data_IF_338789944273
#
_entry.id   IF_338789944273
#
_cell.length_a   1.000
_cell.length_b   1.000
_cell.length_c   1.000
_cell.angle_alpha   90.00
_cell.angle_beta   90.00
_cell.angle_gamma   90.00
#
_symmetry.space_group_name_H-M   'P 1'
#
loop_
_entity.id
_entity.type
_entity.pdbx_description
1 polymer ?
#
# COMPACT_ATOMS: atom_id res chain seq x y z
N UNK A 1 6.26 55.74 -31.94
CA UNK A 1 5.49 55.75 -32.64
C UNK A 1 5.93 54.83 -33.84
N UNK A 2 5.65 53.84 -33.85
CA UNK A 2 5.69 52.71 -34.92
C UNK A 2 4.81 51.77 -35.21
N UNK A 3 3.18 51.55 -35.27
CA UNK A 3 2.37 50.47 -35.07
C UNK A 3 2.83 49.43 -35.94
N UNK A 4 2.62 47.79 -35.91
CA UNK A 4 2.13 47.25 -36.53
C UNK A 4 2.96 45.99 -37.28
N UNK A 5 3.36 44.96 -36.87
CA UNK A 5 2.85 43.36 -37.62
C UNK A 5 3.07 42.40 -36.59
N UNK A 6 2.27 41.71 -36.17
CA UNK A 6 1.22 40.85 -36.30
C UNK A 6 1.92 39.23 -36.81
N UNK A 7 2.13 38.83 -36.17
CA UNK A 7 1.71 36.77 -36.56
C UNK A 7 2.66 36.66 -37.79
N UNK A 8 3.73 35.90 -37.28
CA UNK A 8 4.93 34.92 -37.76
C UNK A 8 4.50 34.07 -37.16
N UNK A 9 4.34 32.72 -36.83
CA UNK A 9 4.23 31.55 -37.00
C UNK A 9 4.44 30.66 -35.88
N UNK A 10 3.38 30.13 -35.03
CA UNK A 10 2.79 29.04 -34.81
C UNK A 10 3.31 27.74 -35.64
N UNK A 11 4.87 27.38 -35.60
CA UNK A 11 5.35 26.43 -36.29
C UNK A 11 6.60 25.66 -35.38
N UNK A 12 6.60 24.42 -33.93
CA UNK A 12 7.31 23.79 -33.41
C UNK A 12 6.57 23.00 -32.41
N UNK A 13 5.31 22.40 -33.19
CA UNK A 13 5.17 20.95 -32.35
C UNK A 13 4.65 19.79 -33.52
N UNK A 14 5.51 19.23 -34.10
CA UNK A 14 5.64 18.16 -34.81
C UNK A 14 7.04 17.25 -35.12
N UNK A 15 7.50 16.53 -34.61
CA UNK A 15 8.19 15.62 -34.79
C UNK A 15 8.94 15.11 -33.28
N UNK A 16 8.42 14.19 -32.72
CA UNK A 16 8.21 12.74 -33.39
C UNK A 16 7.46 11.61 -33.00
N UNK A 17 6.24 11.55 -34.26
CA UNK A 17 5.86 10.45 -33.78
C UNK A 17 6.28 8.87 -34.44
N UNK A 18 6.30 7.60 -34.16
CA UNK A 18 6.72 6.84 -34.75
C UNK A 18 7.97 6.26 -34.65
N UNK A 19 7.98 5.85 -33.64
CA UNK A 19 8.47 4.36 -33.36
C UNK A 19 7.43 3.24 -33.28
N UNK A 20 7.00 2.93 -34.80
CA UNK A 20 6.19 1.90 -34.71
C UNK A 20 6.99 0.64 -34.28
N UNK A 21 6.84 -0.02 -33.00
CA UNK A 21 6.97 -1.38 -32.98
C UNK A 21 6.21 -2.01 -32.64
N UNK A 22 5.33 -2.65 -34.46
CA UNK A 22 4.21 -3.75 -34.44
C UNK A 22 4.77 -4.94 -33.43
N UNK A 23 4.15 -4.56 -31.89
CA UNK A 23 4.87 -5.62 -31.08
C UNK A 23 2.90 -5.94 -30.96
N UNK A 24 3.06 -7.42 -32.08
CA UNK A 24 1.94 -8.83 -32.20
C UNK A 24 1.62 -8.94 -30.44
N UNK A 25 0.37 -8.19 -30.21
CA UNK A 25 -0.26 -8.47 -28.98
C UNK A 25 -0.88 -10.10 -29.26
N UNK A 26 -0.33 -11.25 -28.81
CA UNK A 26 -0.29 -12.29 -28.79
C UNK A 26 -0.99 -12.16 -27.25
N UNK A 27 -2.11 -11.73 -27.39
CA UNK A 27 -3.18 -11.99 -26.36
C UNK A 27 -3.21 -13.65 -25.85
N UNK A 28 -1.88 -14.04 -24.79
CA UNK A 28 -2.39 -14.90 -24.36
C UNK A 28 -3.01 -14.70 -22.86
N UNK A 29 -4.13 -14.97 -22.86
CA UNK A 29 -4.66 -15.17 -21.86
C UNK A 29 -4.23 -15.86 -20.84
N UNK A 30 -3.40 -15.50 -20.23
CA UNK A 30 -2.48 -15.68 -18.85
C UNK A 30 -3.31 -15.53 -17.54
N UNK A 31 -4.33 -16.32 -17.05
CA UNK A 31 -4.88 -16.32 -15.73
C UNK A 31 -3.71 -17.41 -15.15
N UNK A 32 -2.16 -16.21 -15.21
CA UNK A 32 -1.22 -16.38 -13.82
C UNK A 32 -1.81 -15.50 -12.95
N UNK A 33 -2.47 -15.93 -11.78
CA UNK A 33 -2.18 -16.17 -10.41
C UNK A 33 -0.26 -15.80 -10.48
N UNK A 34 -0.14 -14.69 -10.57
CA UNK A 34 1.38 -14.56 -9.34
C UNK A 34 1.08 -15.70 -8.40
N UNK A 35 1.37 -16.50 -8.53
CA UNK A 35 1.50 -17.80 -7.40
C UNK A 35 3.36 -17.13 -6.75
N UNK A 36 3.45 -16.73 -5.65
CA UNK A 36 4.58 -16.54 -5.05
C UNK A 36 5.29 -18.21 -5.11
N UNK A 37 5.91 -18.72 -5.86
CA UNK A 37 6.86 -20.18 -5.72
C UNK A 37 7.11 -20.03 -4.41
N UNK A 38 6.39 -20.82 -3.19
CA UNK A 38 6.85 -21.24 -1.99
C UNK A 38 8.35 -21.57 -2.09
N UNK A 39 8.83 -21.42 -1.20
CA UNK A 39 9.86 -22.71 -0.92
C UNK A 39 9.46 -23.83 -0.68
N UNK A 40 10.17 -25.07 -0.91
CA UNK A 40 10.03 -26.05 0.08
C UNK A 40 10.13 -26.69 1.86
N UNK A 41 9.52 -25.73 2.67
CA UNK A 41 9.33 -25.43 4.00
C UNK A 41 9.61 -23.95 3.95
N UNK A 42 8.85 -22.69 3.78
CA UNK A 42 8.90 -21.42 4.10
C UNK A 42 9.08 -21.18 5.75
N UNK A 43 10.13 -21.06 5.82
CA UNK A 43 10.34 -20.36 7.58
C UNK A 43 9.79 -19.20 7.74
N UNK A 44 8.33 -19.63 7.74
CA UNK A 44 7.72 -18.37 9.00
C UNK A 44 8.11 -17.75 10.21
N UNK A 45 8.19 -16.35 10.11
CA UNK A 45 9.35 -15.80 11.23
C UNK A 45 7.79 -14.76 11.68
N UNK A 46 7.66 -14.93 12.93
CA UNK A 46 6.24 -14.02 13.81
C UNK A 46 6.71 -13.40 15.11
N UNK A 47 6.86 -11.62 15.12
CA UNK A 47 7.42 -11.11 15.76
C UNK A 47 6.17 -10.13 16.37
N UNK A 48 5.66 -10.63 17.64
CA UNK A 48 4.71 -9.78 18.11
C UNK A 48 5.65 -8.43 18.97
N UNK A 49 4.75 -7.21 18.63
CA UNK A 49 5.13 -6.19 19.39
C UNK A 49 3.69 -5.47 20.14
N UNK A 50 3.80 -5.12 21.56
CA UNK A 50 2.39 -5.07 22.13
C UNK A 50 2.68 -3.34 22.36
N UNK A 51 1.38 -2.94 23.10
CA UNK A 51 0.86 -1.97 23.64
C UNK A 51 1.93 -0.44 23.43
N UNK A 52 1.99 -0.14 21.69
CA UNK A 52 2.58 0.97 21.55
C UNK A 52 1.53 2.35 21.31
N UNK A 53 2.29 2.75 21.73
CA UNK A 53 1.36 4.35 21.20
C UNK A 53 1.52 4.96 19.73
N UNK A 54 0.03 5.27 19.31
CA UNK A 54 -0.11 5.45 17.88
C UNK A 54 -1.37 6.32 17.83
N UNK A 55 -1.33 6.65 16.09
CA UNK A 55 -2.73 7.83 16.25
C UNK A 55 -3.28 7.01 15.08
N UNK A 56 -4.80 6.79 15.34
CA UNK A 56 -6.03 5.71 14.45
C UNK A 56 -5.96 7.21 13.54
N UNK A 57 -5.65 6.50 12.14
CA UNK A 57 -6.04 7.37 11.20
C UNK A 57 -7.62 6.96 10.28
N UNK A 58 -7.54 6.09 9.96
CA UNK A 58 -9.02 5.40 9.29
C UNK A 58 -8.69 4.17 9.29
N UNK A 59 -10.43 3.34 9.11
CA UNK A 59 -10.75 2.24 8.56
C UNK A 59 -10.80 1.91 7.18
N UNK A 60 -9.97 1.40 6.02
CA UNK A 60 -10.34 1.67 4.72
C UNK A 60 -11.40 0.71 4.17
N UNK A 61 -12.02 -0.69 5.03
CA UNK A 61 -12.13 -1.58 4.99
C UNK A 61 -12.64 -2.26 5.65
N UNK A 62 -13.00 -3.46 5.96
CA UNK A 62 -13.68 -4.14 7.12
C UNK A 62 -12.04 -5.38 7.09
N UNK A 63 -11.21 -5.12 6.60
CA UNK A 63 -9.71 -5.94 6.68
C UNK A 63 -8.51 -5.04 6.75
N UNK A 64 -8.78 -3.64 6.78
CA UNK A 64 -7.45 -2.91 6.85
C UNK A 64 -7.71 -1.77 7.78
N UNK A 65 -7.31 -1.04 8.49
CA UNK A 65 -6.71 0.19 9.12
C UNK A 65 -5.52 1.08 9.02
N UNK A 66 -5.66 2.13 8.81
CA UNK A 66 -4.29 2.89 8.98
C UNK A 66 -3.94 3.66 10.24
N UNK A 67 -2.44 3.56 10.61
CA UNK A 67 -2.56 4.05 12.28
C UNK A 67 -0.85 4.74 11.52
N UNK A 68 -0.66 5.62 12.36
CA UNK A 68 0.22 6.63 12.73
C UNK A 68 1.35 6.07 13.83
N UNK A 69 2.32 5.31 13.57
CA UNK A 69 3.46 4.62 14.67
C UNK A 69 5.04 5.36 14.62
N UNK A 70 5.09 5.90 15.53
CA UNK A 70 6.30 6.93 15.16
C UNK A 70 6.59 8.18 14.72
N UNK A 71 5.14 8.48 14.49
CA UNK A 71 5.32 9.67 12.82
C UNK A 71 5.29 8.98 11.75
N UNK A 72 4.99 7.79 11.06
CA UNK A 72 4.75 6.88 10.19
C UNK A 72 3.62 6.47 9.85
N UNK A 73 3.15 6.54 8.95
CA UNK A 73 1.62 5.94 8.52
C UNK A 73 1.84 4.53 8.15
N UNK A 74 1.05 3.64 8.65
CA UNK A 74 1.09 2.21 8.76
C UNK A 74 -0.35 1.73 8.06
N UNK A 75 -0.36 0.83 7.17
CA UNK A 75 -1.58 -0.16 7.34
C UNK A 75 -1.63 -1.78 8.07
N UNK A 76 -2.14 -1.70 8.91
CA UNK A 76 -2.15 -3.13 9.55
C UNK A 76 -3.64 -3.96 8.96
N UNK A 77 -3.20 -5.26 8.74
CA UNK A 77 -4.44 -6.25 8.20
C UNK A 77 -5.19 -6.41 10.03
N UNK A 78 -6.44 -6.82 9.64
CA UNK A 78 -7.43 -7.01 10.79
C UNK A 78 -7.75 -8.31 10.82
N UNK A 79 -7.13 -9.35 10.24
CA UNK A 79 -7.24 -10.80 10.09
C UNK A 79 -7.08 -11.84 11.33
N UNK A 80 -6.70 -10.89 12.43
CA UNK A 80 -6.65 -11.74 13.78
C UNK A 80 -7.48 -10.88 14.75
N UNK A 81 -8.16 -9.53 14.21
CA UNK A 81 -8.99 -9.42 14.74
C UNK A 81 -10.60 -9.71 15.29
N UNK A 82 -10.50 -10.10 16.49
CA UNK A 82 -12.51 -10.21 17.00
C UNK A 82 -13.42 -8.71 17.18
N UNK A 83 -13.83 -8.99 16.28
CA UNK A 83 -14.95 -8.23 17.32
C UNK A 83 -14.80 -6.71 18.04
N UNK A 84 -13.97 -6.33 16.71
CA UNK A 84 -13.50 -4.92 17.77
C UNK A 84 -14.13 -3.70 16.82
N UNK A 85 -15.15 -2.82 17.39
CA UNK A 85 -16.03 -1.63 17.17
C UNK A 85 -15.00 -0.30 16.79
N UNK A 86 -14.85 -0.37 15.36
CA UNK A 86 -13.77 1.20 15.06
C UNK A 86 -14.67 2.10 14.97
N UNK A 87 -16.04 1.87 14.98
CA UNK A 87 -16.83 3.11 15.25
C UNK A 87 -16.66 4.24 16.08
N UNK A 88 -15.99 3.40 17.46
CA UNK A 88 -16.00 4.60 18.40
C UNK A 88 -14.63 5.04 18.24
N UNK A 89 -13.83 4.88 17.36
CA UNK A 89 -12.31 5.68 17.20
C UNK A 89 -12.64 6.93 16.21
N UNK A 90 -12.37 8.08 16.25
CA UNK A 90 -12.29 9.55 15.86
C UNK A 90 -10.91 9.54 15.26
N UNK A 91 -11.07 9.94 13.90
CA UNK A 91 -9.37 10.47 13.44
C UNK A 91 -8.80 11.44 13.92
N UNK A 92 -7.38 10.57 14.84
CA UNK A 92 -6.27 11.81 15.60
C UNK A 92 -6.58 11.21 17.08
N UNK A 93 -7.36 10.01 17.04
CA UNK A 93 -7.25 9.29 17.99
C UNK A 93 -5.69 8.96 19.20
N UNK A 94 -5.71 9.34 20.10
CA UNK A 94 -4.73 8.41 20.47
C UNK A 94 -4.98 7.66 20.73
N UNK A 95 -4.31 5.67 20.21
CA UNK A 95 -4.38 4.50 20.69
C UNK A 95 -3.61 4.10 21.31
N UNK A 96 -3.29 2.89 22.03
CA UNK A 96 -2.12 1.67 22.30
C UNK A 96 -3.01 0.72 21.02
N UNK A 97 -2.05 0.14 20.62
CA UNK A 97 -2.02 -0.91 19.39
C UNK A 97 -0.97 -2.08 20.04
N UNK A 98 -1.37 -3.62 19.85
CA UNK A 98 -0.51 -4.23 19.51
C UNK A 98 -0.70 -5.16 18.34
N UNK A 99 0.08 -5.83 17.93
CA UNK A 99 0.46 -5.79 16.27
C UNK A 99 1.38 -7.43 16.14
N UNK A 100 1.08 -8.48 15.14
CA UNK A 100 2.12 -9.39 14.76
C UNK A 100 3.07 -9.27 13.62
N UNK A 101 4.03 -8.81 13.17
CA UNK A 101 4.97 -8.93 11.69
C UNK A 101 5.35 -10.42 11.78
N UNK A 102 4.37 -10.93 10.28
CA UNK A 102 4.91 -12.05 9.73
C UNK A 102 5.72 -11.88 8.33
N UNK A 103 7.31 -12.40 8.87
CA UNK A 103 7.91 -12.44 8.08
C UNK A 103 8.23 -14.05 7.37
N UNK A 104 7.59 -14.23 5.82
CA UNK A 104 7.91 -15.24 4.85
C UNK A 104 8.94 -15.37 4.25
N UNK A 105 9.69 -16.17 4.33
CA UNK A 105 10.90 -16.34 2.98
C UNK A 105 10.02 -16.57 1.92
N UNK A 106 10.82 -16.29 1.07
CA UNK A 106 10.00 -16.37 -0.45
C UNK A 106 11.71 -16.73 -1.31
N UNK A 107 11.65 -17.19 -2.49
CA UNK A 107 12.56 -17.65 -3.69
C UNK A 107 13.51 -16.12 -4.05
N UNK A 108 12.48 -15.15 -4.10
CA UNK A 108 13.41 -14.11 -4.63
C UNK A 108 13.20 -13.52 -3.38
N UNK A 109 13.34 -13.54 -1.78
CA UNK A 109 13.77 -12.55 -0.65
C UNK A 109 12.35 -12.72 0.43
N UNK A 110 12.23 -11.79 0.88
CA UNK A 110 11.28 -11.30 1.78
C UNK A 110 10.23 -10.98 2.06
N UNK A 111 8.69 -11.57 2.27
CA UNK A 111 7.54 -10.99 2.06
C UNK A 111 7.04 -10.43 3.48
N UNK A 112 6.44 -9.65 4.32
CA UNK A 112 6.27 -8.57 5.39
C UNK A 112 4.85 -8.47 5.64
N UNK A 113 4.33 -8.71 6.07
CA UNK A 113 2.96 -8.22 6.65
C UNK A 113 2.45 -8.01 8.09
N UNK A 114 2.20 -6.34 8.48
CA UNK A 114 1.76 -6.55 9.70
C UNK A 114 0.10 -6.67 10.28
N UNK A 115 -0.66 -7.51 10.96
CA UNK A 115 -1.66 -7.85 11.55
C UNK A 115 -1.86 -7.41 12.55
N UNK A 116 -2.39 -6.24 12.93
CA UNK A 116 -3.13 -5.87 14.21
C UNK A 116 -3.85 -6.97 14.76
N UNK A 117 -3.54 -6.81 15.78
CA UNK A 117 -4.21 -7.89 16.94
C UNK A 117 -5.34 -7.04 18.52
N UNK A 118 -4.49 -5.82 18.63
CA UNK A 118 -5.02 -5.02 19.76
C UNK A 118 -5.08 -3.75 19.65
N UNK A 119 -6.21 -3.07 19.58
CA UNK A 119 -5.82 -1.35 19.52
C UNK A 119 -7.32 -1.01 20.64
N UNK A 120 -6.89 0.04 21.26
CA UNK A 120 -7.60 0.62 22.54
C UNK A 120 -7.30 2.33 22.34
N UNK A 121 -8.69 3.30 23.24
CA UNK A 121 -8.38 4.60 22.84
C UNK A 121 -8.10 4.64 24.10
N UNK A 122 -6.66 5.37 23.96
CA UNK A 122 -6.27 6.14 24.95
C UNK A 122 -7.52 7.34 25.80
N UNK A 123 -7.84 7.72 27.02
CA UNK A 123 -8.72 8.67 27.61
C UNK A 123 -7.50 9.45 28.07
#
# INVERSE_FOLDING_TARGET
MVKTQMIVLFLLVAMLTACGNDMKTTRKNINETQQVQRVVDPKVVTTTIENVEAIYVVQNDNNSVEIIVDGKLNTFRLDEMKDTDFKTLTKDDKVKISYTIKTEQVKDGEIKWSNLTKIEKVK
#
